data_IF_254745359805
#
_entry.id   IF_254745359805
#
_cell.length_a   1.000
_cell.length_b   1.000
_cell.length_c   1.000
_cell.angle_alpha   90.00
_cell.angle_beta   90.00
_cell.angle_gamma   90.00
#
_symmetry.space_group_name_H-M   'P 1'
#
loop_
_entity.id
_entity.type
_entity.pdbx_description
1 polymer ?
#
# COMPACT_ATOMS: atom_id res chain seq x y z
N UNK A 1 30.81 -5.41 27.59
CA UNK A 1 30.66 -6.82 27.44
C UNK A 1 28.98 -6.31 27.45
N UNK A 2 27.81 -6.62 26.08
CA UNK A 2 26.42 -6.46 26.54
C UNK A 2 26.22 -8.07 27.09
N UNK A 3 25.43 -8.38 28.62
CA UNK A 3 25.18 -9.24 29.08
C UNK A 3 23.75 -9.67 28.46
N UNK A 4 23.23 -10.86 27.68
CA UNK A 4 22.06 -11.01 26.75
C UNK A 4 20.94 -11.17 28.28
N UNK A 5 21.65 -11.78 29.48
CA UNK A 5 20.54 -12.49 30.09
C UNK A 5 20.12 -11.28 31.28
N UNK A 6 20.62 -10.09 31.36
CA UNK A 6 20.14 -8.88 32.04
C UNK A 6 18.92 -8.39 31.26
N UNK A 7 18.41 -8.41 30.18
CA UNK A 7 17.38 -8.00 29.78
C UNK A 7 15.76 -8.01 30.44
N UNK A 8 14.95 -6.99 30.88
CA UNK A 8 13.95 -6.98 31.32
C UNK A 8 13.01 -7.71 30.54
N UNK A 9 11.65 -8.33 30.80
CA UNK A 9 10.50 -8.80 30.39
C UNK A 9 9.82 -7.32 29.04
N UNK A 10 10.13 -6.30 30.04
CA UNK A 10 9.54 -5.57 29.22
C UNK A 10 10.40 -4.67 28.06
N UNK A 11 11.76 -4.99 28.37
CA UNK A 11 12.78 -4.74 27.14
C UNK A 11 12.37 -5.27 26.23
N UNK A 12 12.47 -6.95 26.22
CA UNK A 12 12.22 -7.84 25.20
C UNK A 12 11.15 -7.83 24.64
N UNK A 13 10.11 -8.11 25.26
CA UNK A 13 8.56 -7.62 24.66
C UNK A 13 8.50 -6.30 23.68
N UNK A 14 9.02 -5.06 24.51
CA UNK A 14 8.95 -3.83 23.37
C UNK A 14 9.63 -3.75 22.16
N UNK A 15 10.82 -4.45 22.31
CA UNK A 15 11.73 -4.87 21.03
C UNK A 15 10.75 -5.76 20.43
N UNK A 16 9.78 -6.68 20.60
CA UNK A 16 9.19 -7.74 19.49
C UNK A 16 7.90 -7.26 19.03
N UNK A 17 7.74 -5.96 19.70
CA UNK A 17 6.52 -4.87 19.09
C UNK A 17 6.53 -3.66 18.52
N UNK A 18 6.53 -3.77 16.86
CA UNK A 18 6.90 -2.70 15.91
C UNK A 18 6.17 -1.72 16.58
N UNK A 19 6.59 -0.08 16.69
CA UNK A 19 5.93 1.05 16.69
C UNK A 19 4.95 1.36 15.40
N UNK A 20 3.19 1.92 15.81
CA UNK A 20 3.16 2.34 14.96
C UNK A 20 3.48 3.62 14.94
N UNK A 21 3.25 4.05 13.16
CA UNK A 21 3.53 5.95 12.72
C UNK A 21 3.22 6.58 13.78
N UNK A 22 3.35 8.07 13.54
CA UNK A 22 3.13 9.15 15.00
C UNK A 22 1.82 9.50 14.15
N UNK A 23 1.24 9.09 13.28
CA UNK A 23 -0.16 9.22 12.61
C UNK A 23 -1.30 8.29 13.05
N UNK A 24 -0.58 6.83 13.93
CA UNK A 24 -1.43 5.75 14.09
C UNK A 24 -0.62 5.85 15.77
N UNK A 25 -0.24 6.04 16.29
CA UNK A 25 0.56 6.30 17.86
C UNK A 25 -0.53 5.74 18.74
N UNK A 26 -1.46 6.01 18.70
CA UNK A 26 -3.21 6.42 19.40
C UNK A 26 -3.79 4.72 19.66
N UNK A 27 -3.14 3.78 18.17
CA UNK A 27 -3.48 2.70 17.74
C UNK A 27 -2.94 1.31 18.46
N UNK A 28 -1.97 1.85 19.09
CA UNK A 28 -0.51 0.97 19.66
C UNK A 28 -1.16 0.10 20.31
N UNK A 29 -2.24 0.22 21.09
CA UNK A 29 -2.80 -0.99 22.12
C UNK A 29 -3.25 -2.13 20.80
N UNK A 30 -3.90 -1.93 19.47
CA UNK A 30 -3.73 -2.69 18.21
C UNK A 30 -2.87 -3.94 18.39
N UNK A 31 -1.15 -3.54 18.70
CA UNK A 31 -0.09 -4.12 18.99
C UNK A 31 0.30 -4.80 19.91
N UNK A 32 -0.11 -4.48 21.20
CA UNK A 32 0.06 -4.67 22.38
C UNK A 32 0.67 -6.25 22.40
N UNK A 33 1.56 -6.66 23.42
CA UNK A 33 2.27 -8.20 23.46
C UNK A 33 0.99 -8.78 24.13
N UNK A 34 0.68 -10.43 23.58
CA UNK A 34 -0.17 -10.91 23.90
C UNK A 34 0.02 -11.42 25.43
N UNK A 35 -0.74 -11.00 26.26
CA UNK A 35 -0.44 -11.41 28.23
C UNK A 35 -1.71 -11.86 28.30
N UNK A 36 -1.65 -11.96 29.76
CA UNK A 36 -2.54 -13.42 30.30
C UNK A 36 -4.32 -11.91 30.18
N UNK A 37 -4.22 -11.31 30.11
CA UNK A 37 -5.01 -10.20 30.17
C UNK A 37 -5.77 -9.68 28.66
N UNK A 38 -5.83 -10.38 27.66
CA UNK A 38 -5.86 -10.28 26.39
C UNK A 38 -7.55 -9.52 26.13
N UNK A 39 -7.26 -8.34 26.14
CA UNK A 39 -8.34 -7.23 26.47
C UNK A 39 -8.98 -6.44 25.28
N UNK A 40 -7.96 -6.89 24.19
CA UNK A 40 -7.90 -6.26 22.71
C UNK A 40 -9.21 -6.18 22.19
N UNK A 41 -10.30 -7.69 22.18
CA UNK A 41 -11.26 -7.67 21.63
C UNK A 41 -12.29 -6.33 22.15
N UNK A 42 -12.43 -5.82 23.13
CA UNK A 42 -13.19 -5.15 24.22
C UNK A 42 -12.46 -3.64 23.64
N UNK A 43 -11.50 -3.43 23.71
CA UNK A 43 -10.93 -2.63 23.56
C UNK A 43 -11.07 -2.04 22.13
N UNK A 44 -11.45 -2.60 20.61
CA UNK A 44 -12.06 -2.43 19.80
C UNK A 44 -13.45 -1.52 20.20
N UNK A 45 -14.00 -1.62 20.93
CA UNK A 45 -15.67 -1.62 20.78
C UNK A 45 -15.04 -0.19 21.49
N UNK A 46 -14.78 0.20 23.01
CA UNK A 46 -14.35 1.13 23.53
C UNK A 46 -13.67 2.41 22.88
N UNK A 47 -12.70 1.29 21.75
CA UNK A 47 -11.92 2.93 20.80
C UNK A 47 -12.25 3.28 19.87
N UNK A 48 -13.91 2.65 19.41
CA UNK A 48 -14.27 3.10 18.23
C UNK A 48 -14.63 4.62 18.01
N UNK A 49 -14.53 4.83 18.76
CA UNK A 49 -15.20 6.42 18.83
C UNK A 49 -13.69 7.82 18.25
N UNK A 50 -12.58 6.48 18.75
CA UNK A 50 -11.14 7.05 17.98
C UNK A 50 -10.60 6.66 16.84
N UNK A 51 -11.77 6.15 16.14
CA UNK A 51 -11.26 5.41 14.49
C UNK A 51 -11.27 6.83 13.55
N UNK A 52 -9.87 6.44 13.12
CA UNK A 52 -9.05 7.49 12.21
C UNK A 52 -10.02 7.81 10.63
N UNK A 53 -10.06 8.76 9.85
CA UNK A 53 -11.28 9.00 8.79
C UNK A 53 -11.17 8.14 7.86
N UNK A 54 -9.86 7.93 7.33
CA UNK A 54 -9.24 7.31 6.67
C UNK A 54 -9.64 5.36 6.25
N UNK A 55 -10.26 4.63 7.74
CA UNK A 55 -10.51 3.70 8.32
C UNK A 55 -11.90 3.69 8.17
N UNK A 56 -13.20 2.91 6.99
CA UNK A 56 -14.52 2.50 7.64
C UNK A 56 -14.57 2.14 8.90
N UNK A 57 -15.88 2.00 9.91
CA UNK A 57 -16.54 1.53 10.66
C UNK A 57 -15.61 0.10 10.76
N UNK A 58 -16.13 -0.84 9.63
CA UNK A 58 -15.91 -2.14 9.38
C UNK A 58 -14.40 -2.92 9.22
N UNK A 59 -13.72 -1.71 8.19
CA UNK A 59 -12.40 -1.81 8.69
C UNK A 59 -11.46 -1.88 9.76
N UNK A 60 -11.87 -0.76 10.86
CA UNK A 60 -11.36 -0.51 11.87
C UNK A 60 -11.89 -1.86 12.92
N UNK A 61 -13.05 -2.05 13.05
CA UNK A 61 -13.24 -3.21 14.00
C UNK A 61 -12.87 -4.73 12.87
N UNK A 62 -12.32 -4.82 12.14
CA UNK A 62 -11.97 -5.89 11.36
C UNK A 62 -10.57 -5.86 11.59
N UNK A 63 -9.46 -4.57 11.84
CA UNK A 63 -8.39 -4.61 12.32
C UNK A 63 -8.05 -4.64 13.47
N UNK A 64 -8.38 -4.28 13.96
CA UNK A 64 -8.37 -4.04 15.58
C UNK A 64 -8.42 -5.70 16.30
N UNK A 65 -9.58 -6.64 15.85
CA UNK A 65 -9.63 -8.17 15.93
C UNK A 65 -8.99 -9.01 15.69
N UNK A 66 -8.25 -8.62 14.29
CA UNK A 66 -7.39 -9.35 13.70
C UNK A 66 -6.28 -10.15 14.74
N UNK A 67 -6.02 -9.53 15.88
CA UNK A 67 -5.04 -10.10 17.33
C UNK A 67 -5.81 -10.16 18.32
N UNK A 68 -7.10 -10.55 18.73
CA UNK A 68 -8.20 -10.58 19.09
C UNK A 68 -8.15 -12.22 19.20
N UNK A 69 -8.55 -12.42 21.18
CA UNK A 69 -8.88 -13.47 21.37
C UNK A 69 -10.15 -13.94 19.99
N UNK A 70 -10.56 -15.19 19.93
CA UNK A 70 -9.52 -16.32 20.18
C UNK A 70 -8.31 -16.58 19.47
N UNK A 71 -7.60 -17.20 19.35
CA UNK A 71 -6.62 -17.57 18.61
C UNK A 71 -6.52 -17.99 17.09
N UNK A 72 -7.25 -17.41 16.38
CA UNK A 72 -7.79 -17.64 14.95
C UNK A 72 -7.59 -16.40 14.12
N UNK A 73 -6.29 -16.02 14.81
CA UNK A 73 -5.64 -14.54 13.60
C UNK A 73 -5.48 -15.03 11.94
N UNK A 74 -4.98 -16.18 11.85
CA UNK A 74 -5.31 -16.13 10.16
C UNK A 74 -6.80 -16.26 9.68
N UNK A 75 -7.58 -17.16 10.13
CA UNK A 75 -9.20 -17.00 9.58
C UNK A 75 -9.45 -15.69 10.12
N UNK A 76 -9.22 -15.02 10.39
CA UNK A 76 -9.83 -13.48 10.44
C UNK A 76 -9.46 -12.83 9.85
N UNK A 77 -7.91 -13.17 9.45
CA UNK A 77 -7.36 -11.90 8.58
C UNK A 77 -7.81 -12.72 6.62
N UNK A 78 -8.09 -14.13 7.00
CA UNK A 78 -8.84 -14.63 5.90
C UNK A 78 -10.06 -13.93 5.33
N UNK A 79 -11.10 -13.70 6.03
CA UNK A 79 -11.72 -13.09 5.90
C UNK A 79 -12.42 -11.70 5.25
N UNK A 80 -10.83 -11.33 6.07
CA UNK A 80 -10.05 -9.40 6.00
C UNK A 80 -9.99 -9.10 4.35
N UNK A 81 -9.51 -10.58 4.35
CA UNK A 81 -9.06 -10.49 2.61
C UNK A 81 -10.57 -11.14 1.52
N UNK A 82 -10.90 -11.96 1.98
CA UNK A 82 -12.47 -12.38 1.21
C UNK A 82 -13.05 -11.44 0.80
N UNK A 83 -13.31 -10.64 1.89
CA UNK A 83 -14.16 -9.54 1.92
C UNK A 83 -14.11 -8.24 1.95
N UNK A 84 -12.67 -7.57 0.96
CA UNK A 84 -11.72 -6.66 1.15
C UNK A 84 -11.74 -5.76 2.17
N UNK A 85 -11.77 -5.81 3.32
CA UNK A 85 -12.37 -4.59 3.93
C UNK A 85 -11.40 -4.06 4.87
N UNK A 86 -10.32 -4.51 4.41
CA UNK A 86 -8.78 -3.06 4.77
C UNK A 86 -8.13 -2.64 3.52
N UNK A 87 -7.91 -0.98 4.44
CA UNK A 87 -7.33 -0.74 3.00
C UNK A 87 -5.42 -1.00 3.14
N UNK A 88 -4.92 -2.05 2.36
CA UNK A 88 -3.87 -2.90 2.49
C UNK A 88 -2.59 -2.18 2.44
N UNK A 89 -2.69 -0.75 1.59
CA UNK A 89 -1.82 0.15 1.52
C UNK A 89 -1.29 0.84 2.81
N UNK A 90 -2.36 0.93 3.85
CA UNK A 90 -2.00 2.04 4.96
C UNK A 90 -1.48 1.68 6.45
N UNK A 91 -0.06 1.93 6.33
CA UNK A 91 0.79 1.65 7.15
C UNK A 91 0.43 1.17 8.63
N UNK A 92 -0.46 1.59 9.69
CA UNK A 92 -1.30 0.93 10.56
C UNK A 92 -2.13 -0.63 10.33
N UNK A 93 -2.16 -0.94 8.52
CA UNK A 93 -2.60 -1.84 8.17
C UNK A 93 -1.74 -3.39 8.12
N UNK A 94 -0.49 -2.38 7.64
CA UNK A 94 0.67 -2.68 7.50
C UNK A 94 1.48 -3.97 8.80
N UNK A 95 1.51 -3.33 9.72
CA UNK A 95 2.56 -3.05 10.83
C UNK A 95 1.30 -4.20 11.56
N UNK A 96 -0.07 -4.29 11.67
CA UNK A 96 -0.77 -5.32 12.61
C UNK A 96 -1.00 -6.15 11.69
N UNK A 97 -1.16 -6.45 10.69
CA UNK A 97 -0.90 -7.47 9.73
C UNK A 97 0.30 -8.00 10.06
N UNK A 98 1.46 -7.82 9.39
CA UNK A 98 2.88 -8.31 10.04
C UNK A 98 2.72 -8.81 11.22
N UNK A 99 2.81 -7.54 12.03
CA UNK A 99 2.77 -8.76 13.54
C UNK A 99 1.26 -9.90 13.86
N UNK A 100 0.59 -9.91 12.96
CA UNK A 100 -0.13 -11.13 12.97
C UNK A 100 0.01 -12.20 12.48
N UNK A 101 1.88 -12.00 11.44
CA UNK A 101 2.08 -12.67 11.02
C UNK A 101 3.46 -13.40 11.92
N UNK A 102 4.42 -12.55 12.19
CA UNK A 102 5.65 -12.95 12.77
C UNK A 102 5.75 -12.42 13.81
N UNK A 103 4.66 -12.03 15.43
CA UNK A 103 4.65 -12.30 16.27
C UNK A 103 4.67 -13.52 16.90
N UNK A 104 5.86 -14.63 17.65
CA UNK A 104 5.66 -15.45 18.63
C UNK A 104 4.67 -15.51 19.57
N UNK A 105 4.26 -16.53 19.46
CA UNK A 105 3.26 -16.56 21.39
C UNK A 105 3.96 -17.33 22.46
N UNK A 106 3.06 -17.50 23.47
CA UNK A 106 3.32 -18.48 23.94
C UNK A 106 3.10 -20.02 23.53
N UNK A 107 3.84 -21.41 24.34
CA UNK A 107 3.98 -22.37 23.76
C UNK A 107 2.90 -23.00 24.84
N UNK A 108 2.08 -24.44 23.93
CA UNK A 108 1.27 -25.31 24.82
C UNK A 108 2.54 -26.03 26.19
N UNK A 109 1.62 -26.13 26.87
CA UNK A 109 2.28 -27.32 28.21
C UNK A 109 2.40 -28.72 27.62
N UNK A 110 2.55 -28.78 26.53
CA UNK A 110 2.66 -30.57 26.55
C UNK A 110 4.24 -30.99 26.30
N UNK A 111 3.85 -32.25 26.35
CA UNK A 111 5.80 -32.84 25.87
C UNK A 111 6.72 -32.11 24.61
N UNK A 112 5.44 -31.88 23.87
CA UNK A 112 6.18 -31.50 22.17
C UNK A 112 4.82 -30.39 21.91
N UNK A 113 5.72 -29.02 22.52
CA UNK A 113 5.27 -27.77 22.76
C UNK A 113 5.01 -27.12 21.60
N UNK A 114 3.78 -27.00 21.14
CA UNK A 114 2.57 -25.99 20.15
C UNK A 114 2.82 -24.64 20.12
N UNK A 115 2.49 -23.96 18.89
CA UNK A 115 2.26 -22.68 19.28
C UNK A 115 0.89 -22.21 19.83
N UNK A 116 0.49 -21.73 20.75
CA UNK A 116 -0.92 -21.45 20.82
C UNK A 116 -1.54 -20.44 20.02
N UNK A 117 -1.15 -19.79 19.61
CA UNK A 117 -1.62 -18.28 18.80
C UNK A 117 -1.16 -18.74 17.17
N UNK A 118 -2.71 -18.57 16.17
CA UNK A 118 -2.61 -19.70 14.76
C UNK A 118 -2.59 -20.32 14.89
N UNK A 119 -3.85 -21.35 16.37
CA UNK A 119 -3.72 -23.08 16.08
C UNK A 119 -4.67 -23.13 15.11
N UNK A 120 -5.60 -21.90 14.22
CA UNK A 120 -6.27 -22.75 13.46
C UNK A 120 -5.36 -22.62 12.08
N UNK A 121 -4.73 -22.39 12.18
CA UNK A 121 -3.69 -22.26 10.90
C UNK A 121 -2.97 -23.97 10.47
N UNK A 122 -2.87 -24.36 11.40
CA UNK A 122 -2.19 -25.82 12.40
C UNK A 122 -2.95 -26.68 12.24
N UNK A 123 -3.78 -26.42 12.99
CA UNK A 123 -4.87 -27.80 13.43
C UNK A 123 -6.04 -27.62 12.82
N UNK A 124 -6.32 -27.01 11.79
CA UNK A 124 -7.28 -27.58 11.08
C UNK A 124 -7.56 -28.27 9.57
N UNK A 125 -8.24 -28.98 9.50
CA UNK A 125 -8.18 -29.68 8.48
C UNK A 125 -8.46 -28.70 7.39
N UNK A 126 -7.23 -28.12 6.08
CA UNK A 126 -7.56 -26.94 5.29
C UNK A 126 -7.25 -25.79 5.63
N UNK A 127 -6.82 -25.37 6.85
CA UNK A 127 -6.61 -24.49 7.61
C UNK A 127 -5.43 -23.12 6.15
N UNK A 128 -4.62 -24.40 6.03
CA UNK A 128 -3.66 -23.00 5.10
C UNK A 128 -3.75 -23.92 4.08
N UNK A 129 -4.43 -24.29 3.35
CA UNK A 129 -5.29 -24.56 1.75
C UNK A 129 -5.68 -23.49 1.47
N UNK A 130 -6.70 -23.35 2.35
CA UNK A 130 -7.19 -22.20 2.08
C UNK A 130 -7.09 -21.31 2.69
N UNK A 131 -6.08 -20.55 2.99
CA UNK A 131 -5.32 -19.16 3.23
C UNK A 131 -4.66 -19.25 1.38
N UNK A 132 -4.16 -20.17 1.11
CA UNK A 132 -3.54 -19.91 -0.26
C UNK A 132 -4.28 -19.75 -1.38
N UNK A 133 -5.87 -20.05 -1.32
CA UNK A 133 -6.79 -20.04 -1.98
C UNK A 133 -7.14 -18.76 -2.34
N UNK A 134 -7.78 -18.37 -0.96
CA UNK A 134 -8.13 -17.28 -0.62
C UNK A 134 -7.04 -16.03 -1.25
N UNK A 135 -5.61 -16.44 -0.64
CA UNK A 135 -4.85 -15.37 -1.13
C UNK A 135 -4.58 -15.08 -3.02
N UNK A 136 -4.66 -16.85 -3.58
CA UNK A 136 -4.72 -16.36 -4.79
C UNK A 136 -6.36 -15.60 -5.44
N UNK A 137 -7.37 -15.85 -4.76
CA UNK A 137 -7.95 -15.14 -5.51
C UNK A 137 -7.56 -13.27 -5.54
N UNK A 138 -7.46 -13.11 -4.32
CA UNK A 138 -7.35 -11.85 -3.90
C UNK A 138 -5.46 -11.28 -4.87
N UNK A 139 -5.03 -12.11 -5.55
CA UNK A 139 -3.89 -11.75 -6.14
C UNK A 139 -4.87 -11.39 -7.83
N UNK A 140 -5.55 -12.53 -7.81
CA UNK A 140 -6.28 -12.37 -9.31
C UNK A 140 -7.31 -11.19 -9.40
N UNK A 141 -8.15 -10.99 -8.16
CA UNK A 141 -8.81 -9.11 -8.10
C UNK A 141 -7.70 -8.21 -8.25
N UNK A 142 -7.12 -8.04 -7.64
CA UNK A 142 -5.89 -7.23 -7.81
C UNK A 142 -5.31 -7.12 -9.16
N UNK A 143 -4.90 -8.10 -10.16
CA UNK A 143 -4.97 -8.08 -11.41
C UNK A 143 -5.84 -7.38 -12.59
N UNK A 144 -6.95 -7.51 -11.77
CA UNK A 144 -8.13 -6.41 -12.60
C UNK A 144 -8.44 -5.37 -11.90
N UNK A 145 -7.86 -5.20 -11.18
CA UNK A 145 -8.00 -3.53 -10.54
C UNK A 145 -6.28 -2.76 -10.22
N UNK A 146 -5.79 -2.38 -11.32
CA UNK A 146 -4.41 -1.99 -11.14
C UNK A 146 -4.41 -1.15 -10.51
N UNK A 147 -5.23 -0.16 -10.07
CA UNK A 147 -5.04 1.39 -9.40
C UNK A 147 -5.07 0.81 -7.91
N UNK A 148 -4.98 -0.42 -7.56
CA UNK A 148 -4.64 -0.81 -6.26
C UNK A 148 -3.10 -1.49 -5.68
N UNK A 149 -2.16 -1.23 -6.70
CA UNK A 149 -1.04 -1.71 -6.76
C UNK A 149 -0.11 -1.50 -5.56
N UNK A 150 -0.62 -0.63 -4.59
CA UNK A 150 -0.12 -0.45 -2.78
C UNK A 150 -0.15 -1.20 -2.57
N UNK A 151 -1.23 -2.23 -2.51
CA UNK A 151 -1.39 -3.54 -1.77
C UNK A 151 -0.81 -4.32 -1.77
N UNK A 152 0.00 -4.54 -3.52
CA UNK A 152 1.05 -5.68 -3.58
C UNK A 152 2.30 -5.66 -2.54
N UNK A 153 2.94 -4.73 -1.95
CA UNK A 153 3.84 -5.45 -0.93
C UNK A 153 3.41 -6.14 0.43
N UNK A 154 2.69 -5.84 0.87
CA UNK A 154 1.85 -6.58 1.74
C UNK A 154 1.50 -7.76 1.51
N UNK A 155 0.64 -8.19 0.69
CA UNK A 155 0.30 -9.55 -0.13
C UNK A 155 1.39 -10.15 -0.33
N UNK A 156 2.74 -9.91 -1.37
CA UNK A 156 3.23 -10.05 -1.41
C UNK A 156 4.70 -10.76 -0.06
N UNK A 157 4.71 -10.24 1.17
CA UNK A 157 4.62 -10.66 2.13
C UNK A 157 3.74 -11.35 2.93
N UNK A 158 2.61 -11.75 2.57
CA UNK A 158 1.09 -12.79 2.87
C UNK A 158 1.96 -14.12 2.30
N UNK A 159 1.96 -13.87 1.05
CA UNK A 159 2.53 -14.94 0.15
C UNK A 159 4.03 -15.52 0.76
N UNK A 160 4.90 -14.69 1.04
CA UNK A 160 6.22 -15.31 1.34
C UNK A 160 6.05 -16.04 2.43
N UNK A 161 5.42 -15.51 3.75
CA UNK A 161 4.89 -16.29 4.53
C UNK A 161 4.56 -17.54 4.51
N UNK A 162 3.38 -17.03 3.86
CA UNK A 162 2.72 -18.62 3.61
C UNK A 162 3.54 -19.72 2.91
N UNK A 163 4.49 -19.39 2.16
CA UNK A 163 5.86 -19.85 1.41
C UNK A 163 6.69 -21.18 2.16
N UNK A 164 6.83 -20.22 3.42
CA UNK A 164 7.26 -21.46 4.40
C UNK A 164 6.88 -22.35 5.05
N UNK A 165 5.54 -22.46 4.75
CA UNK A 165 4.33 -23.57 4.76
C UNK A 165 4.12 -24.57 3.97
N UNK A 166 3.93 -24.13 2.97
CA UNK A 166 2.98 -24.75 1.54
C UNK A 166 3.65 -24.42 0.44
N UNK A 167 4.16 -25.11 -0.33
CA UNK A 167 4.55 -25.06 -1.91
C UNK A 167 3.51 -24.12 -2.89
N UNK A 168 2.25 -24.24 -2.48
CA UNK A 168 0.69 -24.33 -3.16
C UNK A 168 1.10 -22.23 -2.86
N UNK A 169 1.47 -21.87 -2.25
CA UNK A 169 2.07 -20.14 -2.46
C UNK A 169 2.96 -19.89 -3.02
N UNK A 170 3.93 -20.60 -3.62
CA UNK A 170 4.95 -20.33 -4.23
C UNK A 170 4.17 -19.59 -5.80
N UNK A 171 3.67 -20.40 -6.54
CA UNK A 171 2.90 -19.53 -7.78
C UNK A 171 2.67 -18.44 -7.66
N UNK A 172 2.14 -18.06 -6.63
CA UNK A 172 1.16 -16.67 -6.06
C UNK A 172 2.33 -15.78 -5.98
N UNK A 173 3.04 -15.32 -5.38
CA UNK A 173 4.41 -14.78 -5.45
C UNK A 173 4.95 -14.27 -6.62
N UNK A 174 5.56 -15.21 -7.26
CA UNK A 174 6.14 -15.25 -8.35
C UNK A 174 5.32 -14.60 -9.79
N UNK A 175 3.82 -14.79 -9.88
CA UNK A 175 2.89 -14.39 -11.05
C UNK A 175 2.77 -12.99 -10.75
N UNK A 176 2.39 -12.31 -9.19
CA UNK A 176 1.98 -11.17 -9.22
C UNK A 176 2.80 -10.31 -9.81
N UNK A 177 3.92 -9.70 -9.21
CA UNK A 177 4.93 -8.71 -10.22
C UNK A 177 5.06 -8.60 -11.75
N UNK A 178 5.07 -9.44 -12.64
CA UNK A 178 5.15 -9.54 -13.67
C UNK A 178 3.60 -9.40 -14.76
N UNK A 179 2.69 -9.92 -13.97
CA UNK A 179 1.44 -9.48 -14.17
C UNK A 179 0.77 -8.22 -14.76
N UNK A 180 1.28 -7.12 -13.31
CA UNK A 180 1.06 -6.02 -12.78
C UNK A 180 1.95 -5.18 -14.02
N UNK A 181 3.36 -5.28 -14.27
CA UNK A 181 4.02 -4.69 -14.97
C UNK A 181 3.18 -4.85 -16.37
N UNK A 182 3.14 -6.00 -16.89
CA UNK A 182 2.09 -6.23 -18.04
C UNK A 182 0.68 -5.76 -18.40
N UNK A 183 0.10 -5.49 -17.29
CA UNK A 183 -1.33 -4.65 -16.93
C UNK A 183 -0.71 -2.92 -17.03
N UNK A 184 -0.08 -2.37 -16.44
CA UNK A 184 0.83 -0.90 -16.25
C UNK A 184 1.22 -0.62 -17.50
N UNK A 185 1.99 -2.09 -18.36
CA UNK A 185 2.42 -1.32 -19.71
C UNK A 185 1.25 -1.36 -20.80
N UNK A 186 -0.02 -1.94 -20.44
CA UNK A 186 -1.15 -1.65 -21.18
C UNK A 186 -1.84 0.39 -20.99
N UNK A 187 -2.18 -0.13 -19.86
CA UNK A 187 -2.33 1.29 -19.53
C UNK A 187 -2.00 2.61 -19.81
N UNK A 188 -0.53 2.26 -19.23
CA UNK A 188 0.38 2.86 -20.16
C UNK A 188 0.27 3.50 -21.27
N UNK A 189 -0.06 2.32 -22.00
CA UNK A 189 -0.36 2.27 -24.10
C UNK A 189 -1.36 3.55 -24.12
N UNK A 190 -2.62 3.00 -23.23
CA UNK A 190 -3.85 3.56 -23.26
C UNK A 190 -4.00 4.72 -22.73
N UNK A 191 -3.10 5.41 -22.06
CA UNK A 191 -3.22 7.08 -21.39
C UNK A 191 -2.11 7.39 -22.45
N UNK A 192 -1.23 7.23 -22.97
CA UNK A 192 -0.22 7.87 -23.74
C UNK A 192 -1.41 8.22 -25.21
N UNK A 193 -2.08 7.14 -25.49
CA UNK A 193 -3.19 7.42 -27.16
C UNK A 193 -3.98 8.19 -26.18
N UNK A 194 -4.87 8.62 -25.54
CA UNK A 194 -5.46 9.15 -24.64
C UNK A 194 -4.95 10.85 -25.25
N UNK A 195 -3.50 11.32 -24.75
CA UNK A 195 -2.83 12.22 -24.47
C UNK A 195 -2.82 12.70 -26.06
N UNK A 196 -2.44 11.55 -26.93
CA UNK A 196 -2.26 11.83 -28.41
C UNK A 196 -3.62 12.24 -29.17
N UNK A 197 -4.51 11.99 -28.82
CA UNK A 197 -6.24 11.90 -29.31
C UNK A 197 -6.19 13.94 -28.86
N UNK A 198 -5.78 14.97 -28.18
CA UNK A 198 -6.04 15.94 -27.08
C UNK A 198 -6.02 17.09 -28.41
N UNK A 199 -6.94 17.38 -29.47
CA UNK A 199 -6.70 18.40 -30.72
C UNK A 199 -5.76 19.78 -30.68
N UNK A 200 -4.59 19.65 -30.72
CA UNK A 200 -3.61 20.95 -30.82
C UNK A 200 -4.23 22.62 -30.92
N UNK A 201 -5.52 22.36 -30.93
CA UNK A 201 -6.22 23.66 -30.92
C UNK A 201 -6.06 24.38 -28.90
N UNK A 202 -7.32 25.39 -29.30
CA UNK A 202 -7.03 25.92 -27.63
C UNK A 202 -7.75 25.06 -26.54
N UNK A 203 -6.95 25.23 -25.58
CA UNK A 203 -7.23 24.40 -24.45
C UNK A 203 -7.89 25.23 -23.71
N UNK A 204 -9.29 25.17 -23.00
CA UNK A 204 -9.79 25.17 -21.56
C UNK A 204 -9.12 24.74 -20.84
N UNK A 205 -9.79 25.29 -19.19
CA UNK A 205 -9.18 24.83 -18.17
C UNK A 205 -9.30 23.86 -17.65
N UNK A 206 -10.56 23.40 -18.19
CA UNK A 206 -10.85 21.82 -17.83
C UNK A 206 -10.15 20.49 -18.85
N UNK A 207 -10.34 21.22 -20.00
CA UNK A 207 -9.30 19.69 -21.27
C UNK A 207 -7.40 20.28 -20.56
N UNK A 208 -7.33 21.55 -19.95
CA UNK A 208 -5.89 21.31 -19.16
C UNK A 208 -6.14 20.58 -18.41
N UNK A 209 -6.83 20.48 -17.31
CA UNK A 209 -6.91 19.47 -15.91
C UNK A 209 -7.01 18.28 -16.35
N UNK A 210 -7.73 17.61 -17.18
CA UNK A 210 -7.97 16.57 -17.65
C UNK A 210 -6.32 16.17 -18.16
N UNK A 211 -5.71 17.09 -19.37
CA UNK A 211 -4.29 16.91 -19.88
C UNK A 211 -3.30 16.65 -18.53
N UNK A 212 -3.51 17.34 -17.66
CA UNK A 212 -2.42 17.03 -16.29
C UNK A 212 -2.84 16.11 -15.68
N UNK A 213 -4.00 15.35 -15.41
CA UNK A 213 -4.20 14.63 -14.50
C UNK A 213 -3.98 13.13 -15.56
N UNK A 214 -3.79 12.73 -16.76
CA UNK A 214 -3.27 11.85 -18.21
C UNK A 214 -2.54 12.08 -17.66
N UNK A 215 -1.84 12.97 -18.05
CA UNK A 215 0.15 13.31 -17.81
C UNK A 215 0.65 12.04 -16.85
N UNK A 216 0.38 12.93 -15.51
CA UNK A 216 0.55 12.31 -13.96
C UNK A 216 0.37 10.80 -14.52
N UNK A 217 -0.60 10.06 -14.47
CA UNK A 217 -1.49 8.77 -14.98
C UNK A 217 -0.55 8.22 -15.50
N UNK A 218 -0.30 8.58 -17.22
CA UNK A 218 0.89 8.03 -17.83
C UNK A 218 2.20 7.58 -17.45
N UNK A 219 2.37 8.75 -16.83
CA UNK A 219 4.09 8.66 -16.16
C UNK A 219 4.20 7.93 -14.72
N UNK A 220 3.21 7.70 -13.68
CA UNK A 220 3.08 6.51 -13.10
C UNK A 220 3.09 5.00 -13.34
N UNK A 221 1.63 4.96 -14.58
CA UNK A 221 1.84 3.74 -15.14
C UNK A 221 2.98 3.04 -15.92
N UNK A 222 4.14 4.12 -16.55
CA UNK A 222 5.16 4.30 -17.13
C UNK A 222 6.34 3.44 -16.09
N UNK A 223 6.00 4.40 -15.09
CA UNK A 223 7.35 3.96 -14.22
C UNK A 223 6.98 2.57 -13.52
N UNK A 224 6.12 2.49 -13.07
CA UNK A 224 5.59 1.53 -12.41
C UNK A 224 5.54 0.33 -13.04
N UNK A 225 5.44 -0.05 -14.17
CA UNK A 225 5.69 -0.89 -15.38
C UNK A 225 7.30 -1.27 -15.53
N UNK A 226 8.13 -0.47 -15.36
CA UNK A 226 9.65 -0.17 -15.87
C UNK A 226 9.89 -0.51 -14.24
N UNK A 227 9.80 -0.65 -12.92
CA UNK A 227 10.36 -0.86 -11.97
C UNK A 227 10.44 -2.77 -12.19
N UNK A 228 9.34 -3.07 -12.70
CA UNK A 228 9.52 -4.82 -12.81
C UNK A 228 9.91 -5.39 -14.31
N UNK A 229 9.66 -4.48 -15.06
CA UNK A 229 9.81 -5.39 -16.40
C UNK A 229 10.80 -4.42 -17.49
N UNK A 230 11.48 -4.41 -18.13
CA UNK A 230 12.10 -3.39 -19.48
C UNK A 230 10.72 -3.38 -19.79
N UNK A 231 10.85 -1.56 -20.28
CA UNK A 231 9.45 -1.18 -21.00
C UNK A 231 9.79 -1.86 -22.82
N UNK A 232 8.46 -2.07 -23.15
CA UNK A 232 8.05 -2.15 -23.98
C UNK A 232 8.36 -1.43 -25.55
N UNK A 233 9.10 -1.88 -26.77
CA UNK A 233 9.03 -0.84 -27.65
C UNK A 233 7.95 0.28 -27.95
N UNK A 234 6.41 -0.52 -27.90
CA UNK A 234 5.07 0.68 -27.98
C UNK A 234 5.37 1.63 -26.86
N UNK A 235 5.79 1.25 -25.54
CA UNK A 235 5.49 2.14 -24.53
C UNK A 235 6.44 3.02 -25.06
N UNK A 236 7.97 2.96 -25.18
CA UNK A 236 8.93 4.19 -25.82
C UNK A 236 8.43 4.93 -26.91
N UNK A 237 7.78 4.11 -27.82
CA UNK A 237 7.16 4.94 -28.98
C UNK A 237 6.21 5.78 -28.37
N UNK A 238 5.23 5.58 -27.54
CA UNK A 238 3.79 6.16 -27.02
C UNK A 238 4.59 7.35 -26.10
N UNK A 239 5.77 6.96 -25.38
CA UNK A 239 6.03 8.11 -25.05
C UNK A 239 6.87 9.01 -25.48
N UNK A 240 7.91 8.69 -26.79
CA UNK A 240 8.18 10.20 -27.40
C UNK A 240 7.48 11.15 -27.99
N UNK A 241 5.79 9.79 -28.75
CA UNK A 241 5.03 11.37 -29.04
C UNK A 241 4.08 11.94 -28.59
N UNK A 242 4.27 11.37 -26.83
CA UNK A 242 3.60 12.09 -25.69
C UNK A 242 4.52 13.33 -25.55
N UNK A 243 5.57 12.89 -25.25
CA UNK A 243 6.93 14.23 -25.17
C UNK A 243 6.82 15.54 -26.00
N UNK A 244 6.77 14.63 -27.55
CA UNK A 244 6.64 15.73 -28.51
C UNK A 244 5.17 16.69 -28.53
N UNK A 245 4.47 15.78 -28.09
CA UNK A 245 2.77 16.62 -27.86
C UNK A 245 3.04 17.71 -26.51
N UNK A 246 3.63 17.20 -25.89
CA UNK A 246 3.61 18.23 -24.62
C UNK A 246 4.64 19.13 -24.76
N UNK A 247 5.47 19.10 -25.12
CA UNK A 247 6.64 20.34 -25.65
C UNK A 247 5.81 21.51 -26.38
N UNK A 248 4.50 21.34 -26.90
CA UNK A 248 3.95 22.04 -27.95
C UNK A 248 2.89 23.06 -27.26
N UNK A 249 2.40 22.46 -25.68
CA UNK A 249 1.99 22.47 -25.10
C UNK A 249 2.23 23.14 -23.22
N UNK A 250 3.69 23.05 -22.85
CA UNK A 250 3.94 23.20 -22.02
C UNK A 250 3.75 24.41 -21.64
N UNK A 251 3.63 25.70 -22.38
CA UNK A 251 3.45 26.94 -21.63
C UNK A 251 1.77 27.21 -21.30
N UNK A 252 0.79 26.93 -22.30
CA UNK A 252 -0.79 26.73 -21.82
C UNK A 252 -0.47 25.96 -20.84
N UNK A 253 -0.22 24.48 -20.62
CA UNK A 253 -0.77 24.50 -19.34
C UNK A 253 0.54 24.49 -17.92
N UNK A 254 1.45 24.98 -17.71
CA UNK A 254 2.13 25.92 -17.32
C UNK A 254 1.72 27.23 -16.86
N UNK A 255 0.99 28.01 -17.53
CA UNK A 255 0.08 28.95 -17.34
C UNK A 255 -0.75 28.69 -16.62
N UNK A 256 -1.76 27.29 -17.38
CA UNK A 256 -3.30 27.06 -16.52
C UNK A 256 -2.82 26.35 -14.81
N UNK A 257 -2.04 25.76 -14.55
CA UNK A 257 -1.17 25.66 -13.05
C UNK A 257 -1.43 26.60 -12.28
N UNK A 258 -0.01 27.74 -12.97
CA UNK A 258 0.02 29.09 -12.18
C UNK A 258 -1.40 30.11 -11.67
N UNK A 259 -2.49 29.50 -12.54
CA UNK A 259 -3.40 30.19 -11.98
C UNK A 259 -4.29 30.05 -10.65
N UNK A 260 -3.55 28.22 -9.97
CA UNK A 260 -4.34 27.95 -8.98
C UNK A 260 -3.17 26.66 -8.53
N UNK A 261 -2.40 26.97 -8.26
CA UNK A 261 -0.75 26.09 -8.03
C UNK A 261 -1.28 24.78 -7.13
N UNK A 262 -1.92 25.28 -6.12
CA UNK A 262 -2.07 24.56 -4.50
C UNK A 262 -3.29 23.59 -4.92
N UNK A 263 -3.77 24.16 -5.64
CA UNK A 263 -5.24 23.24 -6.24
C UNK A 263 -5.15 22.09 -7.12
N UNK A 264 -4.51 22.86 -7.75
CA UNK A 264 -4.10 21.74 -9.40
C UNK A 264 -2.88 20.88 -8.92
N UNK A 265 -2.12 21.36 -8.18
CA UNK A 265 -1.35 20.12 -7.61
C UNK A 265 -1.67 19.27 -6.65
N UNK A 266 -1.89 19.91 -5.81
CA UNK A 266 -2.88 18.95 -4.64
C UNK A 266 -3.53 17.90 -5.47
N UNK A 267 -4.48 18.37 -6.29
CA UNK A 267 -5.42 17.35 -7.02
C UNK A 267 -4.38 16.03 -7.80
N UNK A 268 -3.40 17.07 -8.33
CA UNK A 268 -2.79 15.64 -9.21
C UNK A 268 -1.72 14.69 -8.13
N UNK A 269 -1.77 14.96 -7.25
CA UNK A 269 -0.79 14.00 -6.34
C UNK A 269 -1.74 13.27 -5.85
N UNK A 270 -3.34 13.41 -5.77
CA UNK A 270 -4.29 12.63 -5.11
C UNK A 270 -4.68 11.79 -5.91
N UNK A 271 -4.25 12.00 -7.06
CA UNK A 271 -4.27 10.40 -8.09
C UNK A 271 -3.70 9.43 -8.39
N UNK A 272 -2.25 9.78 -7.34
CA UNK A 272 -1.28 9.25 -7.24
C UNK A 272 -1.12 8.30 -5.56
N UNK A 273 -1.50 9.27 -5.09
CA UNK A 273 -1.50 8.67 -3.42
C UNK A 273 -2.70 8.91 -2.59
N UNK A 274 -3.57 8.46 -2.36
CA UNK A 274 -4.69 8.57 -1.77
C UNK A 274 -4.73 9.17 -0.44
N UNK A 275 -3.80 8.85 0.22
CA UNK A 275 -3.43 9.79 1.57
C UNK A 275 -2.78 10.57 1.40
N UNK A 276 -2.56 11.13 0.43
CA UNK A 276 -1.88 12.59 0.71
C UNK A 276 -2.61 13.77 1.60
N UNK A 277 -2.35 15.13 2.42
CA UNK A 277 -3.30 16.01 3.15
C UNK A 277 -3.97 16.66 1.89
N UNK A 278 -5.02 17.06 2.08
CA UNK A 278 -6.44 17.54 1.42
C UNK A 278 -6.01 18.79 0.86
N UNK A 279 -5.22 19.49 1.46
CA UNK A 279 -4.13 20.46 1.53
C UNK A 279 -2.97 20.45 1.55
N UNK A 280 -2.15 21.37 0.16
CA UNK A 280 -0.28 21.17 0.45
C UNK A 280 -0.22 22.67 0.14
N UNK A 281 1.04 22.82 0.76
CA UNK A 281 1.41 24.16 0.21
C UNK A 281 2.19 24.11 -0.53
N UNK A 282 2.71 24.72 -1.66
CA UNK A 282 3.78 24.71 -2.69
C UNK A 282 4.38 26.31 -3.09
N UNK A 283 5.43 25.80 -3.00
CA UNK A 283 6.39 26.61 -3.34
C UNK A 283 7.51 26.62 -4.91
N UNK A 284 7.08 27.58 -5.66
CA UNK A 284 8.11 27.39 -6.25
C UNK A 284 9.64 27.49 -6.48
N UNK A 285 10.21 26.57 -7.19
CA UNK A 285 11.98 26.44 -6.56
C UNK A 285 12.67 27.61 -7.98
N UNK A 286 13.22 28.59 -7.11
CA UNK A 286 13.79 29.96 -7.89
C UNK A 286 14.87 28.66 -8.58
N UNK A 287 15.70 28.70 -7.62
CA UNK A 287 17.19 28.06 -8.42
C UNK A 287 17.32 26.30 -8.23
N UNK A 288 17.58 25.55 -9.33
CA UNK A 288 17.78 24.04 -9.53
C UNK A 288 18.92 23.82 -9.02
N UNK A 289 19.24 23.60 -7.91
CA UNK A 289 20.46 22.72 -7.61
C UNK A 289 20.88 22.00 -8.62
N UNK A 290 22.65 22.40 -9.78
CA UNK A 290 22.61 21.98 -10.77
C UNK A 290 23.67 20.68 -9.65
N UNK A 291 23.84 20.23 -8.56
CA UNK A 291 24.33 18.60 -8.37
C UNK A 291 23.21 17.86 -8.82
N UNK A 292 23.36 16.82 -9.39
CA UNK A 292 23.15 15.79 -9.83
C UNK A 292 21.99 15.41 -10.70
N UNK A 293 22.11 14.27 -11.73
CA UNK A 293 21.23 14.01 -12.57
C UNK A 293 19.20 13.97 -12.28
N UNK A 294 18.92 14.70 -11.59
CA UNK A 294 17.50 14.81 -11.02
C UNK A 294 16.67 15.43 -11.92
N UNK A 295 15.47 14.88 -12.77
CA UNK A 295 14.28 15.67 -13.19
C UNK A 295 14.10 17.10 -12.37
N UNK A 296 14.23 17.75 -12.94
CA UNK A 296 13.96 19.53 -12.48
C UNK A 296 12.52 19.37 -12.02
N UNK A 297 12.75 20.01 -10.73
CA UNK A 297 11.45 20.00 -10.07
C UNK A 297 11.00 21.46 -9.97
N UNK A 298 9.91 21.79 -10.76
CA UNK A 298 9.68 23.12 -10.40
C UNK A 298 8.94 23.67 -9.51
N UNK A 299 7.95 22.60 -8.49
CA UNK A 299 7.24 22.76 -7.41
C UNK A 299 7.91 22.23 -6.25
N UNK A 300 7.77 22.67 -5.46
CA UNK A 300 7.65 21.66 -3.80
C UNK A 300 7.30 21.88 -2.89
N UNK A 301 6.50 20.76 -1.74
CA UNK A 301 5.50 21.03 -1.23
C UNK A 301 6.25 19.93 0.28
N UNK A 302 5.70 20.79 1.50
CA UNK A 302 6.20 20.33 3.13
C UNK A 302 4.94 19.92 3.63
N UNK A 303 4.62 18.61 4.02
CA UNK A 303 3.81 18.45 4.69
C UNK A 303 3.36 19.62 6.27
N UNK A 304 2.60 20.14 6.58
CA UNK A 304 2.15 21.31 7.57
C UNK A 304 2.11 20.18 9.33
#
# INVERSE_FOLDING_TARGET
>A
MLNPFNASSTSVIDSFIERMLQSFKDFQWMNAWPGQDNTRGNMVYANLHKRPEELEKTSFIALGSLRSYPNQQFRKLQCALLDDVLPWSLSCVETIVRQTFYQISDLTEEEDPEMLWKADMLHGENGLQTFCAVLKLTATKLEQTPRCFENIPLLSELTGYLHQFSADAQPIGERLPDRIAALRQKECVLYGYALLSYPLGPLDDHAAQELCELMVLFRTCFLCASINSPSTEKMLQVERNVYEMMSRRIETLASFVKKDTDKVLTSLVHLVSATSPEQLEWKEIEELSRSDEQFGCCFESADS
#
